data_IF_870922713591
#
_entry.id   IF_870922713591
#
_cell.length_a   1.000
_cell.length_b   1.000
_cell.length_c   1.000
_cell.angle_alpha   90.00
_cell.angle_beta   90.00
_cell.angle_gamma   90.00
#
_symmetry.space_group_name_H-M   'P 1'
#
loop_
_entity.id
_entity.type
_entity.pdbx_description
1 polymer ?
#
# COMPACT_ATOMS: atom_id res chain seq x y z
N UNK A 1 -7.71 61.52 -36.61
CA UNK A 1 -6.98 60.48 -36.16
C UNK A 1 -7.91 59.24 -35.92
N UNK A 2 -7.53 58.20 -36.53
CA UNK A 2 -8.37 57.04 -36.20
C UNK A 2 -8.24 56.72 -34.85
N UNK A 3 -9.53 55.99 -33.85
CA UNK A 3 -9.09 55.62 -32.55
C UNK A 3 -9.87 54.25 -32.42
N UNK A 4 -8.99 53.66 -31.83
CA UNK A 4 -10.04 52.39 -31.39
C UNK A 4 -10.98 52.22 -30.29
N UNK A 5 -12.21 51.73 -29.97
CA UNK A 5 -12.90 51.62 -28.97
C UNK A 5 -13.90 50.29 -28.81
N UNK A 6 -14.29 50.44 -27.52
CA UNK A 6 -15.57 49.09 -27.69
C UNK A 6 -15.16 47.74 -27.74
N UNK A 7 -13.90 47.37 -27.56
CA UNK A 7 -13.22 46.26 -27.40
C UNK A 7 -13.73 45.14 -26.69
N UNK A 8 -14.63 43.98 -27.24
CA UNK A 8 -15.04 43.07 -27.06
C UNK A 8 -14.72 41.73 -27.23
N UNK A 9 -14.58 40.52 -26.78
CA UNK A 9 -13.84 39.23 -26.98
C UNK A 9 -15.03 38.62 -26.90
N UNK A 10 -15.16 37.45 -27.20
CA UNK A 10 -16.11 36.51 -27.30
C UNK A 10 -15.94 35.00 -26.37
N UNK A 11 -16.28 34.94 -25.58
CA UNK A 11 -16.05 33.94 -24.96
C UNK A 11 -14.81 33.99 -23.39
N UNK A 12 -13.72 33.39 -23.56
CA UNK A 12 -12.58 32.79 -22.67
C UNK A 12 -11.30 33.84 -22.35
N UNK A 13 -11.56 34.90 -22.63
CA UNK A 13 -10.97 36.16 -21.95
C UNK A 13 -11.52 37.14 -20.93
N UNK A 14 -10.83 37.73 -20.52
CA UNK A 14 -11.09 39.01 -19.82
C UNK A 14 -10.12 40.16 -20.96
N UNK A 15 -10.67 41.70 -20.97
CA UNK A 15 -10.31 42.93 -21.44
C UNK A 15 -10.12 43.93 -20.42
N UNK A 16 -8.76 44.47 -20.43
CA UNK A 16 -8.89 45.62 -19.68
C UNK A 16 -8.51 46.40 -20.41
N UNK A 17 -9.33 47.77 -20.85
CA UNK A 17 -8.68 49.48 -21.71
C UNK A 17 -7.85 49.86 -20.65
N UNK A 18 -6.48 50.09 -20.86
CA UNK A 18 -5.49 50.92 -20.09
C UNK A 18 -5.35 52.48 -20.48
N UNK A 19 -4.30 53.28 -19.70
CA UNK A 19 -5.26 54.70 -19.41
C UNK A 19 -4.07 55.05 -20.88
N UNK A 20 -3.37 54.36 -21.50
CA UNK A 20 -2.56 55.03 -22.66
C UNK A 20 -3.09 54.43 -24.11
N UNK A 21 -4.79 54.19 -24.06
CA UNK A 21 -5.58 53.72 -24.99
C UNK A 21 -4.98 51.99 -25.63
N UNK A 22 -4.25 51.47 -25.02
CA UNK A 22 -4.22 50.25 -25.31
C UNK A 22 -4.76 49.07 -24.96
N UNK A 23 -5.41 48.07 -25.37
CA UNK A 23 -5.98 47.48 -24.57
C UNK A 23 -5.22 45.82 -24.12
N UNK A 24 -5.13 45.29 -22.59
CA UNK A 24 -4.89 44.28 -22.61
C UNK A 24 -5.89 42.72 -22.83
N UNK A 25 -5.81 41.86 -23.26
CA UNK A 25 -6.55 40.73 -23.49
C UNK A 25 -6.06 39.62 -22.42
N UNK A 26 -6.54 39.15 -21.18
CA UNK A 26 -6.03 37.86 -20.62
C UNK A 26 -6.76 36.63 -21.03
N UNK A 27 -6.23 35.79 -21.75
CA UNK A 27 -6.80 34.18 -21.41
C UNK A 27 -7.59 34.33 -20.37
N UNK A 28 -8.45 33.14 -20.22
CA UNK A 28 -8.82 32.27 -18.95
C UNK A 28 -7.91 31.30 -18.78
N UNK A 29 -7.69 31.08 -17.24
CA UNK A 29 -6.36 29.65 -16.97
C UNK A 29 -7.33 28.68 -17.90
N UNK A 30 -5.50 27.87 -18.18
CA UNK A 30 -6.32 26.36 -19.12
C UNK A 30 -6.29 27.02 -20.83
N UNK A 31 -6.83 28.25 -21.23
CA UNK A 31 -7.67 28.46 -22.59
C UNK A 31 -6.74 28.35 -22.99
N UNK A 32 -6.86 27.55 -24.60
CA UNK A 32 -6.17 27.11 -25.56
C UNK A 32 -7.31 27.68 -27.17
N UNK A 33 -6.91 27.95 -27.68
CA UNK A 33 -8.19 28.23 -29.14
C UNK A 33 -8.13 29.65 -29.55
N UNK A 34 -8.62 29.76 -30.48
CA UNK A 34 -8.94 30.90 -31.03
C UNK A 34 -9.75 32.09 -29.95
N UNK A 35 -9.52 33.32 -29.67
CA UNK A 35 -10.24 34.39 -29.30
C UNK A 35 -10.74 35.47 -30.37
N UNK A 36 -12.15 35.50 -30.62
CA UNK A 36 -12.89 36.62 -31.72
C UNK A 36 -12.66 37.86 -30.60
N UNK A 37 -11.89 39.02 -31.42
CA UNK A 37 -11.79 40.06 -30.95
C UNK A 37 -12.78 41.44 -31.84
N UNK A 38 -13.88 41.97 -31.52
CA UNK A 38 -14.34 43.03 -32.13
C UNK A 38 -14.42 44.39 -31.46
N UNK A 39 -14.26 45.30 -32.03
CA UNK A 39 -13.61 46.81 -31.78
C UNK A 39 -14.27 47.83 -32.71
N UNK A 40 -14.72 48.97 -32.14
CA UNK A 40 -14.81 50.07 -33.10
C UNK A 40 -13.92 51.06 -33.83
N UNK A 41 -13.94 51.16 -34.69
CA UNK A 41 -12.65 52.44 -35.32
C UNK A 41 -13.57 53.46 -35.32
N UNK A 42 -13.08 54.41 -35.25
CA UNK A 42 -13.83 55.48 -34.99
C UNK A 42 -13.07 56.75 -35.72
N UNK A 43 -13.26 58.19 -36.90
CA UNK A 43 -12.37 58.74 -37.34
C UNK A 43 -12.15 60.37 -37.16
N UNK A 44 -13.30 60.46 -36.21
CA UNK A 44 -13.98 61.71 -35.38
C UNK A 44 -15.12 62.00 -36.23
N UNK A 45 -15.89 61.10 -37.23
CA UNK A 45 -17.34 61.35 -38.01
C UNK A 45 -17.68 60.21 -37.79
N UNK A 46 -17.35 59.17 -38.40
CA UNK A 46 -17.70 57.86 -38.66
C UNK A 46 -17.46 56.89 -37.43
N UNK A 47 -18.04 55.78 -36.99
CA UNK A 47 -17.54 54.50 -36.75
C UNK A 47 -18.06 53.32 -37.70
N UNK A 48 -17.22 52.38 -37.56
CA UNK A 48 -17.17 51.08 -38.34
C UNK A 48 -16.75 49.81 -37.38
N UNK A 49 -17.80 48.83 -37.17
CA UNK A 49 -16.99 47.42 -36.54
C UNK A 49 -15.85 46.70 -37.32
N UNK A 50 -14.85 46.61 -36.78
CA UNK A 50 -13.70 45.89 -36.91
C UNK A 50 -13.45 44.21 -36.25
N UNK A 51 -12.91 43.62 -36.96
CA UNK A 51 -12.90 42.05 -35.73
C UNK A 51 -11.17 41.94 -36.29
N UNK A 52 -10.64 41.27 -35.24
CA UNK A 52 -9.47 40.29 -35.22
C UNK A 52 -9.51 39.41 -34.33
N UNK A 53 -8.75 38.43 -35.19
CA UNK A 53 -8.50 37.04 -34.34
C UNK A 53 -7.07 36.96 -33.41
N UNK A 54 -7.06 36.62 -32.67
CA UNK A 54 -5.82 35.88 -31.28
C UNK A 54 -5.89 34.41 -31.40
N UNK A 55 -4.94 33.54 -31.96
CA UNK A 55 -4.90 32.25 -31.07
C UNK A 55 -3.61 32.50 -29.90
N UNK A 56 -4.52 31.42 -29.14
CA UNK A 56 -4.12 31.24 -27.71
C UNK A 56 -3.17 29.69 -28.10
N UNK A 57 -1.79 29.73 -27.78
CA UNK A 57 -0.96 28.52 -28.19
C UNK A 57 -1.73 27.49 -26.90
N UNK A 58 -1.40 26.21 -26.86
CA UNK A 58 -1.53 25.11 -25.48
C UNK A 58 0.10 25.86 -24.95
N UNK A 59 -0.12 25.53 -23.42
CA UNK A 59 1.08 25.53 -23.22
C UNK A 59 0.72 24.19 -21.75
N UNK A 60 1.89 23.03 -21.85
CA UNK A 60 1.27 21.40 -21.03
C UNK A 60 1.30 22.13 -19.52
N UNK A 61 0.23 21.57 -18.76
CA UNK A 61 0.13 21.53 -17.77
C UNK A 61 1.00 20.21 -16.81
N UNK A 62 1.33 20.25 -15.84
CA UNK A 62 1.69 18.86 -15.16
C UNK A 62 0.94 17.68 -14.91
N UNK A 63 0.83 16.71 -15.28
CA UNK A 63 -0.50 15.67 -14.66
C UNK A 63 -0.64 15.82 -13.31
N UNK A 64 -1.69 15.40 -13.02
CA UNK A 64 -2.34 15.15 -11.65
C UNK A 64 -2.53 13.74 -10.99
N UNK A 65 -1.76 12.99 -10.68
CA UNK A 65 -2.12 11.71 -10.02
C UNK A 65 -3.08 11.90 -8.26
N UNK A 66 -3.25 11.34 -8.07
CA UNK A 66 -3.63 10.48 -6.99
C UNK A 66 -3.23 9.62 -5.99
N UNK A 67 -2.76 9.61 -4.88
CA UNK A 67 -2.15 9.02 -3.80
C UNK A 67 -2.81 7.32 -3.65
N UNK A 68 -2.32 6.08 -4.00
CA UNK A 68 -3.10 4.90 -3.93
C UNK A 68 -2.87 4.23 -2.38
N UNK A 69 -3.82 3.26 -2.60
CA UNK A 69 -3.59 2.75 -0.94
C UNK A 69 -4.01 1.31 -1.26
N UNK A 70 -3.88 0.34 -0.64
CA UNK A 70 -3.53 -1.13 -0.71
C UNK A 70 -3.58 -1.82 0.70
N UNK A 71 -4.21 -2.84 0.83
CA UNK A 71 -4.21 -3.53 2.44
C UNK A 71 -3.73 -5.27 1.53
N UNK A 72 -2.95 -5.75 2.56
CA UNK A 72 -3.09 -7.04 2.14
C UNK A 72 -2.40 -8.16 3.46
N UNK A 73 -2.57 -9.34 3.59
CA UNK A 73 -2.05 -10.06 5.43
C UNK A 73 -0.50 -10.09 4.96
N UNK A 74 0.34 -10.65 5.82
CA UNK A 74 1.62 -10.82 5.99
C UNK A 74 2.71 -11.98 5.26
N UNK A 75 1.78 -12.63 5.06
CA UNK A 75 2.15 -14.23 3.87
C UNK A 75 1.62 -13.75 2.67
N UNK A 76 0.89 -12.77 2.21
CA UNK A 76 0.09 -12.07 0.90
C UNK A 76 1.15 -11.94 0.18
N UNK A 77 1.09 -11.89 -0.97
CA UNK A 77 1.47 -11.00 -1.91
C UNK A 77 0.74 -9.69 -2.61
N UNK A 78 1.24 -8.84 -2.76
CA UNK A 78 0.29 -8.00 -3.27
C UNK A 78 0.64 -8.04 -4.71
N UNK A 79 -0.50 -7.52 -5.67
CA UNK A 79 -0.31 -7.48 -7.11
C UNK A 79 -0.99 -6.19 -7.29
N UNK A 80 -0.20 -5.39 -8.11
CA UNK A 80 -1.25 -3.71 -8.62
C UNK A 80 -0.71 -4.02 -9.66
N UNK A 81 -1.33 -2.64 -10.74
CA UNK A 81 -1.04 -2.47 -12.17
C UNK A 81 -0.90 -1.42 -12.35
N UNK A 82 -0.43 -0.66 -14.00
CA UNK A 82 -0.26 0.76 -14.09
C UNK A 82 -1.43 1.05 -13.95
N UNK A 83 -2.97 0.73 -14.56
CA UNK A 83 -4.05 1.03 -14.60
C UNK A 83 -4.57 1.06 -12.77
N UNK A 84 -4.49 0.66 -11.83
CA UNK A 84 -4.90 0.88 -10.84
C UNK A 84 -3.72 2.26 -9.61
N UNK A 85 -2.86 2.17 -10.66
CA UNK A 85 -1.67 3.40 -10.01
C UNK A 85 -2.56 4.82 -10.90
N UNK A 86 -2.55 4.39 -11.88
CA UNK A 86 -3.46 5.92 -12.94
C UNK A 86 -4.91 5.90 -12.77
N UNK A 87 -5.63 5.26 -11.15
CA UNK A 87 -7.00 5.69 -10.86
C UNK A 87 -7.13 6.66 -10.49
N UNK A 88 -8.02 7.45 -10.65
CA UNK A 88 -8.38 8.82 -10.62
C UNK A 88 -7.14 10.21 -11.41
N UNK A 89 -6.09 9.88 -11.28
CA UNK A 89 -4.60 10.50 -12.32
C UNK A 89 -6.20 11.47 -13.46
N UNK A 90 -5.44 12.32 -13.76
CA UNK A 90 -6.47 13.88 -14.53
C UNK A 90 -4.69 14.46 -15.62
N UNK A 91 -5.31 14.80 -16.49
CA UNK A 91 -4.10 15.79 -17.20
C UNK A 91 -5.65 16.82 -17.78
N UNK A 92 -5.24 18.42 -17.72
CA UNK A 92 -5.94 18.97 -17.98
C UNK A 92 -5.96 19.31 -19.16
N UNK A 93 -5.13 19.17 -20.01
CA UNK A 93 -5.20 19.04 -21.83
C UNK A 93 -5.46 18.00 -22.58
N UNK A 94 -5.75 16.45 -21.53
CA UNK A 94 -6.28 15.13 -21.70
C UNK A 94 -5.62 14.17 -22.22
N UNK A 95 -4.32 14.88 -22.18
CA UNK A 95 -3.10 13.78 -22.49
C UNK A 95 -3.18 12.43 -21.86
N UNK A 96 -2.36 11.18 -22.42
CA UNK A 96 -2.27 9.81 -21.95
C UNK A 96 -1.67 9.73 -21.51
N UNK A 97 -1.56 9.36 -19.75
CA UNK A 97 -1.02 9.62 -18.77
C UNK A 97 -0.55 8.27 -18.51
N UNK A 98 0.61 7.98 -18.19
CA UNK A 98 1.82 6.67 -17.95
C UNK A 98 2.11 6.74 -16.74
N UNK A 99 2.50 5.29 -16.27
CA UNK A 99 3.34 5.09 -15.17
C UNK A 99 4.85 4.95 -15.90
N UNK A 100 5.96 5.27 -15.55
CA UNK A 100 7.14 5.15 -15.50
C UNK A 100 7.80 4.88 -14.49
N UNK A 101 7.60 4.31 -13.45
CA UNK A 101 8.41 3.20 -12.36
C UNK A 101 8.07 3.34 -11.04
N UNK A 102 7.72 2.57 -10.59
CA UNK A 102 7.54 2.31 -9.42
C UNK A 102 8.48 1.73 -7.98
N UNK A 103 9.03 2.88 -7.40
CA UNK A 103 9.93 2.62 -6.23
C UNK A 103 9.61 2.44 -4.85
N UNK A 104 10.19 1.36 -4.69
CA UNK A 104 10.55 0.86 -2.78
C UNK A 104 11.27 1.07 -2.55
N UNK A 105 12.01 1.95 -1.35
CA UNK A 105 13.67 2.43 -0.81
C UNK A 105 13.30 1.30 0.86
N UNK A 106 12.29 0.91 1.74
CA UNK A 106 12.32 -0.05 2.58
C UNK A 106 12.99 -1.37 2.66
N UNK A 107 12.53 -1.82 4.06
CA UNK A 107 13.96 -3.05 4.18
C UNK A 107 12.45 -4.35 4.44
N UNK A 108 11.08 -3.80 4.39
CA UNK A 108 10.37 -4.50 4.86
C UNK A 108 9.39 -5.82 4.07
N UNK A 109 10.09 -5.47 2.76
CA UNK A 109 9.81 -6.58 1.83
C UNK A 109 10.86 -6.22 0.52
N UNK A 110 9.92 -7.09 -0.23
CA UNK A 110 10.78 -7.03 -1.99
C UNK A 110 9.31 -6.43 -2.64
N UNK A 111 9.54 -5.31 -3.48
CA UNK A 111 8.85 -4.98 -4.53
C UNK A 111 9.53 -5.81 -6.23
N UNK A 112 8.95 -6.33 -7.07
CA UNK A 112 9.17 -6.62 -7.89
C UNK A 112 8.36 -6.19 -9.64
N UNK A 113 9.07 -5.46 -10.47
CA UNK A 113 8.73 -4.75 -10.93
C UNK A 113 8.69 -5.77 -12.66
N UNK A 114 7.43 -6.30 -12.91
CA UNK A 114 7.16 -8.04 -13.53
C UNK A 114 7.29 -7.40 -15.17
N UNK A 115 7.36 -6.29 -15.20
CA UNK A 115 8.06 -5.90 -17.00
C UNK A 115 6.97 -5.96 -18.05
N UNK A 116 5.64 -5.85 -17.79
CA UNK A 116 4.47 -5.90 -18.46
C UNK A 116 3.17 -5.10 -18.30
N UNK A 117 3.32 -4.34 -16.87
CA UNK A 117 2.77 -3.50 -16.28
C UNK A 117 2.21 -3.57 -15.18
N UNK A 118 2.79 -4.73 -14.65
CA UNK A 118 2.24 -5.24 -13.52
C UNK A 118 3.46 -5.31 -12.49
N UNK A 119 3.12 -5.63 -11.06
CA UNK A 119 4.16 -4.77 -9.75
C UNK A 119 3.60 -6.34 -8.71
N UNK A 120 4.73 -6.62 -8.61
CA UNK A 120 4.65 -7.51 -7.21
C UNK A 120 4.96 -7.54 -5.75
N UNK A 121 4.67 -7.27 -4.61
CA UNK A 121 5.08 -6.68 -3.11
C UNK A 121 4.89 -8.07 -2.54
N UNK A 122 6.51 -8.11 -1.56
CA UNK A 122 5.83 -9.57 -0.95
C UNK A 122 6.50 -9.11 0.16
N UNK A 123 5.54 -8.89 1.52
CA UNK A 123 6.61 -8.85 3.05
C UNK A 123 7.46 -9.81 3.11
N UNK A 124 8.58 -9.12 4.35
CA UNK A 124 9.20 -10.19 4.76
C UNK A 124 8.49 -11.21 5.77
N UNK A 125 8.78 -12.30 6.05
CA UNK A 125 8.02 -13.06 6.70
C UNK A 125 7.57 -12.60 8.02
N UNK A 126 6.55 -12.85 8.22
CA UNK A 126 6.07 -12.24 9.73
C UNK A 126 6.29 -10.42 9.63
N UNK A 127 6.24 -9.81 8.84
CA UNK A 127 6.15 -8.15 8.77
C UNK A 127 4.69 -7.97 8.62
N UNK A 128 3.97 -7.35 9.80
CA UNK A 128 3.11 -6.40 9.90
C UNK A 128 3.40 -5.22 10.22
N UNK A 129 2.84 -4.34 9.38
CA UNK A 129 2.83 -2.74 9.33
C UNK A 129 2.84 -2.26 8.40
N UNK A 130 2.82 -0.76 8.00
CA UNK A 130 2.77 -0.06 6.99
C UNK A 130 4.12 0.09 6.04
N UNK A 131 3.98 0.21 4.99
CA UNK A 131 4.95 0.39 3.95
C UNK A 131 4.61 1.32 2.79
N UNK A 132 5.52 2.32 2.51
CA UNK A 132 5.24 3.29 1.38
C UNK A 132 5.99 3.18 0.24
N UNK A 133 5.87 3.05 -1.04
CA UNK A 133 6.08 3.30 -2.27
C UNK A 133 5.86 4.83 -2.76
N UNK A 134 6.74 4.72 -4.05
CA UNK A 134 6.35 6.12 -4.78
C UNK A 134 6.44 5.47 -6.66
N UNK A 135 5.22 6.22 -7.13
CA UNK A 135 5.11 6.12 -8.50
C UNK A 135 5.11 7.48 -9.22
N UNK A 136 5.67 7.61 -10.64
CA UNK A 136 6.00 8.33 -11.70
C UNK A 136 4.95 8.29 -12.52
N UNK A 137 3.69 9.51 -12.56
CA UNK A 137 3.37 9.34 -13.74
C UNK A 137 3.58 10.46 -14.48
N UNK A 138 3.47 10.40 -16.01
CA UNK A 138 4.12 11.21 -17.38
C UNK A 138 2.79 11.29 -18.07
N UNK A 139 2.74 12.82 -18.55
CA UNK A 139 1.65 13.10 -19.74
C UNK A 139 2.91 13.30 -21.09
N UNK A 140 3.94 12.46 -20.92
CA UNK A 140 4.90 12.17 -22.40
C UNK A 140 5.23 13.58 -22.69
N UNK A 141 5.91 14.36 -21.38
CA UNK A 141 6.42 15.84 -21.22
C UNK A 141 6.81 16.22 -19.94
N UNK A 142 5.92 16.06 -19.03
CA UNK A 142 6.51 16.18 -18.05
C UNK A 142 5.85 15.37 -16.92
N UNK A 143 6.40 14.99 -16.17
CA UNK A 143 6.28 13.85 -14.86
C UNK A 143 6.06 14.58 -13.47
N UNK A 144 5.39 13.91 -12.48
CA UNK A 144 4.48 13.96 -11.44
C UNK A 144 4.64 12.68 -10.54
N UNK A 145 5.32 12.61 -9.34
CA UNK A 145 5.60 11.56 -8.30
C UNK A 145 4.48 11.53 -7.12
N UNK A 146 3.79 10.35 -7.20
CA UNK A 146 2.68 10.40 -6.38
C UNK A 146 3.01 9.07 -5.66
N UNK A 147 2.28 8.70 -4.47
CA UNK A 147 2.77 7.84 -3.01
C UNK A 147 1.70 6.52 -3.01
N UNK A 148 2.22 4.92 -2.96
CA UNK A 148 1.30 4.18 -2.64
C UNK A 148 1.82 3.71 -1.21
N UNK A 149 0.83 4.12 -0.24
CA UNK A 149 0.28 3.24 1.03
C UNK A 149 -0.28 1.65 1.01
N UNK A 150 0.73 1.28 1.56
CA UNK A 150 0.43 -0.45 2.00
C UNK A 150 0.43 -0.81 3.10
N UNK A 151 -0.44 -1.39 3.85
CA UNK A 151 -1.11 -1.87 4.95
C UNK A 151 -1.25 -3.27 5.07
N UNK A 152 0.13 -3.67 5.78
CA UNK A 152 0.20 -5.20 5.66
C UNK A 152 -0.48 -5.02 7.14
N UNK A 153 -1.05 -6.54 7.24
CA UNK A 153 -2.56 -6.78 8.31
C UNK A 153 -1.44 -7.89 9.21
N UNK A 154 -1.59 -8.38 10.12
CA UNK A 154 -1.34 -9.48 11.06
C UNK A 154 -2.23 -10.66 10.65
N UNK A 155 -2.01 -11.68 10.26
CA UNK A 155 -2.31 -13.44 10.35
C UNK A 155 -1.76 -14.18 11.39
N UNK A 156 -2.50 -15.05 11.66
CA UNK A 156 -2.12 -15.54 12.63
C UNK A 156 -1.19 -16.97 12.05
N UNK A 157 -0.30 -17.14 12.62
CA UNK A 157 0.72 -18.06 12.50
C UNK A 157 0.65 -19.68 13.56
N UNK A 158 0.79 -20.62 12.82
CA UNK A 158 1.35 -22.25 13.99
C UNK A 158 1.89 -21.75 14.64
N UNK A 159 1.81 -22.25 16.31
CA UNK A 159 3.28 -22.52 17.20
C UNK A 159 3.80 -23.45 17.15
N UNK A 160 5.07 -23.26 17.16
CA UNK A 160 6.26 -24.17 16.81
C UNK A 160 6.59 -24.94 18.30
N UNK A 161 6.11 -26.11 18.13
CA UNK A 161 6.46 -27.59 19.24
C UNK A 161 7.64 -27.48 19.39
N UNK A 162 8.62 -27.15 20.61
CA UNK A 162 9.57 -27.96 20.88
C UNK A 162 9.66 -29.10 21.97
N UNK A 163 10.78 -29.85 21.33
CA UNK A 163 10.95 -30.93 22.14
C UNK A 163 11.89 -30.78 23.77
N UNK A 164 11.26 -31.24 24.94
CA UNK A 164 12.01 -31.24 26.34
C UNK A 164 12.00 -32.48 26.73
N UNK A 165 13.54 -33.33 27.68
CA UNK A 165 14.00 -34.38 28.23
C UNK A 165 13.90 -34.31 29.62
N UNK A 166 13.53 -34.89 29.77
CA UNK A 166 13.77 -35.26 31.69
C UNK A 166 13.62 -36.59 31.81
N UNK A 167 14.79 -37.12 33.15
CA UNK A 167 15.32 -37.99 33.54
C UNK A 167 14.50 -38.57 34.61
N UNK A 168 14.39 -39.65 35.07
CA UNK A 168 14.00 -40.01 36.94
C UNK A 168 14.73 -41.25 36.49
N UNK A 169 14.79 -42.02 37.98
CA UNK A 169 15.22 -43.20 38.53
C UNK A 169 14.14 -44.53 38.17
N UNK A 170 14.44 -45.38 37.65
CA UNK A 170 13.50 -46.46 37.79
C UNK A 170 13.07 -46.81 39.46
N UNK A 171 11.38 -47.19 39.26
CA UNK A 171 10.81 -47.29 41.11
C UNK A 171 10.15 -45.69 41.46
N UNK A 172 10.56 -44.81 40.16
CA UNK A 172 9.97 -43.09 41.00
C UNK A 172 9.08 -42.54 39.97
N UNK A 173 8.25 -42.25 40.44
CA UNK A 173 7.15 -41.10 39.34
C UNK A 173 7.85 -39.99 39.16
N UNK A 174 7.73 -39.29 38.36
CA UNK A 174 8.31 -37.76 37.81
C UNK A 174 6.77 -36.97 37.69
N UNK A 175 6.97 -35.55 37.70
CA UNK A 175 5.65 -35.09 37.92
C UNK A 175 6.36 -33.43 36.70
N UNK A 176 5.55 -33.28 35.93
CA UNK A 176 5.83 -32.52 34.75
C UNK A 176 5.21 -31.30 34.59
N UNK A 177 5.24 -30.28 34.66
CA UNK A 177 4.00 -29.18 34.62
C UNK A 177 4.17 -28.66 33.11
N UNK A 178 2.97 -28.06 32.53
CA UNK A 178 2.93 -27.40 31.61
C UNK A 178 3.92 -26.16 31.03
N UNK A 179 4.15 -25.65 32.13
CA UNK A 179 5.59 -24.97 31.68
C UNK A 179 6.76 -25.11 31.06
N UNK A 180 6.55 -26.39 31.68
CA UNK A 180 8.24 -27.42 31.20
C UNK A 180 7.66 -27.77 30.10
N UNK A 181 6.85 -28.27 29.75
CA UNK A 181 6.52 -29.04 28.72
C UNK A 181 6.82 -27.80 27.49
N UNK A 182 6.12 -26.69 27.64
CA UNK A 182 6.34 -25.94 26.81
C UNK A 182 7.84 -24.65 26.72
N UNK A 183 8.92 -25.12 27.64
CA UNK A 183 9.95 -24.42 27.61
C UNK A 183 10.64 -24.07 26.51
N UNK A 184 10.40 -25.00 25.45
CA UNK A 184 11.23 -24.80 23.64
C UNK A 184 10.49 -24.90 22.81
N UNK A 185 8.73 -24.61 23.58
CA UNK A 185 7.97 -24.25 22.70
C UNK A 185 7.91 -22.50 22.18
N UNK A 186 7.33 -21.88 20.99
CA UNK A 186 7.21 -20.96 20.86
C UNK A 186 6.02 -20.26 19.47
N UNK A 187 5.09 -19.44 19.82
CA UNK A 187 4.55 -18.77 18.69
C UNK A 187 5.31 -16.81 18.32
N UNK A 188 4.63 -16.67 17.69
CA UNK A 188 5.29 -15.37 16.96
C UNK A 188 4.55 -14.28 17.12
N UNK A 189 3.09 -14.65 17.74
CA UNK A 189 1.95 -13.68 18.12
C UNK A 189 1.77 -13.27 19.51
N UNK A 190 1.77 -14.63 19.83
CA UNK A 190 1.46 -14.85 21.47
C UNK A 190 2.09 -15.75 22.07
N UNK A 191 1.25 -16.55 23.10
CA UNK A 191 1.35 -17.36 24.40
C UNK A 191 1.04 -18.41 23.45
N UNK A 192 1.83 -19.92 24.13
CA UNK A 192 1.42 -21.45 24.05
C UNK A 192 1.27 -21.71 24.71
N UNK A 193 -0.30 -22.45 24.13
CA UNK A 193 -0.72 -23.64 25.80
C UNK A 193 -0.89 -24.79 25.06
N UNK A 194 -1.22 -25.79 26.02
CA UNK A 194 -1.05 -27.29 25.94
C UNK A 194 -2.48 -27.55 25.81
N UNK A 195 -3.17 -28.05 24.31
CA UNK A 195 -4.12 -28.82 24.17
C UNK A 195 -4.46 -30.38 24.46
N UNK A 196 -3.11 -31.14 24.56
CA UNK A 196 -3.54 -32.84 25.02
C UNK A 196 -1.75 -32.96 25.18
N UNK A 197 -1.86 -34.05 26.61
CA UNK A 197 -0.70 -34.68 26.55
C UNK A 197 -1.02 -35.90 26.63
N UNK A 198 -0.22 -36.91 25.59
CA UNK A 198 -0.74 -38.51 25.57
C UNK A 198 0.35 -39.30 25.79
N UNK A 199 0.02 -40.96 26.62
CA UNK A 199 1.28 -41.64 26.06
C UNK A 199 0.50 -43.03 25.97
N UNK A 200 0.78 -43.56 24.36
CA UNK A 200 0.54 -44.71 23.83
C UNK A 200 1.18 -46.14 24.27
N UNK A 201 2.28 -45.80 25.31
CA UNK A 201 3.37 -47.02 25.58
C UNK A 201 2.38 -48.10 26.38
N UNK A 202 3.62 -48.89 26.74
CA UNK A 202 3.28 -49.63 28.01
C UNK A 202 3.91 -50.10 29.31
N UNK A 203 4.93 -49.00 29.23
CA UNK A 203 6.19 -49.14 30.53
C UNK A 203 6.16 -48.06 31.11
N UNK A 204 4.89 -47.68 31.58
CA UNK A 204 4.21 -47.37 33.27
C UNK A 204 2.80 -47.09 32.74
N UNK A 205 2.77 -45.95 33.71
CA UNK A 205 1.06 -45.15 34.17
C UNK A 205 1.03 -43.93 34.02
N UNK A 206 0.63 -43.24 33.03
CA UNK A 206 0.73 -41.42 32.83
C UNK A 206 -0.77 -40.96 33.27
N UNK A 207 -0.73 -40.16 34.41
CA UNK A 207 -1.70 -39.57 34.60
C UNK A 207 -1.77 -38.08 34.40
N UNK A 208 -2.98 -37.38 33.60
CA UNK A 208 -3.30 -36.01 34.02
C UNK A 208 -3.91 -35.66 35.01
N UNK A 209 -3.21 -34.66 36.05
CA UNK A 209 -3.65 -34.65 37.31
C UNK A 209 -4.74 -33.38 36.84
N UNK A 210 -5.03 -32.56 35.89
CA UNK A 210 -6.31 -31.15 36.23
C UNK A 210 -5.65 -30.30 36.17
N UNK A 211 -4.87 -30.08 37.12
CA UNK A 211 -3.83 -29.09 37.19
C UNK A 211 -3.03 -27.91 36.31
N UNK A 212 -2.90 -28.62 35.54
CA UNK A 212 -1.24 -28.16 34.73
C UNK A 212 -0.38 -28.78 34.82
N UNK A 213 -0.38 -30.23 35.23
CA UNK A 213 0.91 -31.05 35.64
C UNK A 213 0.57 -32.34 35.38
N UNK A 214 1.30 -33.13 34.77
CA UNK A 214 1.26 -34.64 34.22
C UNK A 214 2.32 -35.20 34.91
N UNK A 215 1.64 -36.87 35.92
CA UNK A 215 2.66 -37.37 36.42
C UNK A 215 2.57 -39.02 35.40
N UNK A 216 3.94 -39.35 34.88
CA UNK A 216 4.68 -40.56 34.79
C UNK A 216 5.02 -41.33 35.75
N UNK A 217 4.60 -42.97 35.86
CA UNK A 217 5.28 -43.91 36.38
C UNK A 217 5.23 -44.65 35.95
N UNK A 218 7.22 -45.45 35.94
CA UNK A 218 7.38 -46.20 35.00
C UNK A 218 6.72 -47.77 35.66
N UNK A 219 6.62 -48.95 34.96
CA UNK A 219 6.66 -50.17 35.70
C UNK A 219 7.60 -50.39 37.05
N UNK A 220 7.53 -51.38 37.28
CA UNK A 220 8.88 -51.62 38.32
C UNK A 220 9.59 -52.16 37.52
N UNK A 221 11.02 -52.02 37.49
CA UNK A 221 12.37 -52.07 37.15
C UNK A 221 12.76 -51.57 35.63
N UNK A 222 11.41 -51.11 34.95
CA UNK A 222 11.49 -50.28 33.61
C UNK A 222 12.78 -49.66 33.90
N UNK A 223 13.76 -49.72 32.92
CA UNK A 223 14.91 -49.23 32.47
C UNK A 223 14.67 -48.59 30.54
N UNK A 224 14.61 -47.35 30.29
CA UNK A 224 14.39 -46.81 28.78
C UNK A 224 13.54 -45.53 28.44
N UNK A 225 13.94 -45.47 27.51
CA UNK A 225 13.25 -44.12 27.21
C UNK A 225 11.38 -44.50 26.53
N UNK A 226 10.77 -43.14 27.09
CA UNK A 226 9.56 -42.97 26.67
C UNK A 226 9.17 -41.76 26.24
N UNK A 227 7.88 -41.72 25.30
CA UNK A 227 7.96 -40.07 24.82
C UNK A 227 6.19 -40.42 25.26
N UNK A 228 6.24 -39.12 25.38
CA UNK A 228 4.77 -38.61 25.85
C UNK A 228 4.54 -37.36 23.86
N UNK A 229 3.36 -37.52 23.78
CA UNK A 229 2.86 -36.30 22.98
C UNK A 229 2.36 -36.02 23.47
N UNK A 230 2.72 -34.47 23.06
CA UNK A 230 2.37 -33.11 23.50
C UNK A 230 1.44 -32.35 22.08
N UNK A 231 0.30 -31.97 22.40
CA UNK A 231 -0.17 -31.19 21.68
C UNK A 231 -0.44 -29.71 21.87
N UNK A 232 0.64 -28.68 21.13
CA UNK A 232 0.31 -27.45 21.50
C UNK A 232 -0.50 -26.82 20.32
N UNK A 233 -1.09 -25.74 21.04
CA UNK A 233 -1.70 -24.30 20.41
C UNK A 233 -1.40 -22.97 20.62
N UNK A 234 -1.89 -22.21 19.25
CA UNK A 234 -2.34 -20.90 19.85
C UNK A 234 -3.57 -20.02 20.97
N UNK A 235 -3.51 -18.85 21.35
CA UNK A 235 -4.35 -18.30 21.14
C UNK A 235 -5.82 -18.54 20.60
N UNK A 236 -5.85 -18.74 19.49
CA UNK A 236 -6.86 -19.08 18.43
C UNK A 236 -7.46 -20.67 18.35
N UNK A 237 -6.09 -21.30 18.67
CA UNK A 237 -6.74 -22.72 18.87
C UNK A 237 -6.36 -23.94 17.52
#
# INVERSE_FOLDING_TARGET
>A
ALTASNLVVDGDATVTANDDGSFTITPDANFNGDIDITFDINDGSDTIVATADLTVNPVNDLPQPEDQAFTIGEDGVLTFTDADLLTGATDIEGDDLSVEGVTYTGADGVLTDNGDGTYSFAPNENFNGDVNFTFDVSDGTDTVTANIDVSVTPENDPPVAGSTSYTVHEDNSITISDEQLLANSSDIEGDVDISSVTYSGNDGVFQDNGDGTYTFSPNENFNGEVSLDVVVVDEEG
#
